data_IF_089514459715
#
_entry.id   IF_089514459715
#
_cell.length_a   1.000
_cell.length_b   1.000
_cell.length_c   1.000
_cell.angle_alpha   90.00
_cell.angle_beta   90.00
_cell.angle_gamma   90.00
#
_symmetry.space_group_name_H-M   'P 1'
#
loop_
_entity.id
_entity.type
_entity.pdbx_description
1 polymer ?
#
# COMPACT_ATOMS: atom_id res chain seq x y z
N UNK A 1 -8.36 8.34 -45.15
CA UNK A 1 -6.62 9.09 -44.84
C UNK A 1 -6.01 8.49 -43.47
N UNK A 2 -4.83 7.71 -43.77
CA UNK A 2 -4.04 7.66 -42.20
C UNK A 2 -3.16 8.96 -42.21
N UNK A 3 -3.41 9.27 -41.01
CA UNK A 3 -2.70 10.57 -40.70
C UNK A 3 -1.38 9.86 -39.70
N UNK A 4 -0.07 10.23 -40.22
CA UNK A 4 1.06 9.77 -40.04
C UNK A 4 1.99 10.60 -39.31
N UNK A 5 1.63 11.93 -39.36
CA UNK A 5 2.65 13.01 -38.66
C UNK A 5 1.38 13.97 -38.14
N UNK A 6 1.85 14.02 -36.56
CA UNK A 6 1.01 15.40 -35.89
C UNK A 6 1.91 16.48 -35.54
N UNK A 7 1.66 17.52 -35.66
CA UNK A 7 2.73 18.73 -35.55
C UNK A 7 2.27 19.84 -34.63
N UNK A 8 2.53 20.17 -33.55
CA UNK A 8 2.22 21.25 -32.39
C UNK A 8 2.79 22.63 -31.97
N UNK A 9 2.75 23.58 -31.75
CA UNK A 9 3.19 24.60 -31.66
C UNK A 9 4.13 24.12 -29.90
N UNK A 10 3.40 23.75 -29.32
CA UNK A 10 4.20 23.30 -27.53
C UNK A 10 3.00 21.98 -27.67
N UNK A 11 3.39 21.38 -26.32
CA UNK A 11 2.88 20.64 -25.72
C UNK A 11 1.19 20.49 -25.07
N UNK A 12 1.46 22.00 -24.99
CA UNK A 12 0.02 22.28 -24.51
C UNK A 12 -1.30 22.26 -25.57
N UNK A 13 -0.92 22.52 -26.12
CA UNK A 13 -2.04 22.29 -27.42
C UNK A 13 -2.22 20.60 -27.90
N UNK A 14 -1.33 19.73 -27.33
CA UNK A 14 -2.05 18.69 -27.56
C UNK A 14 -3.06 18.14 -26.57
N UNK A 15 -3.12 18.71 -25.67
CA UNK A 15 -4.08 18.31 -24.43
C UNK A 15 -3.81 19.23 -23.21
N UNK A 16 -4.77 19.65 -22.32
CA UNK A 16 -4.66 20.36 -21.21
C UNK A 16 -4.55 19.58 -19.67
N UNK A 17 -4.59 18.46 -20.36
CA UNK A 17 -4.33 17.01 -19.27
C UNK A 17 -3.02 16.05 -19.38
N UNK A 18 -2.61 16.34 -18.68
CA UNK A 18 -0.83 15.70 -18.76
C UNK A 18 -1.38 14.00 -18.95
N UNK A 19 -2.60 13.48 -18.14
CA UNK A 19 -2.20 11.64 -18.57
C UNK A 19 -2.84 11.61 -19.76
N UNK A 20 -3.58 12.29 -20.25
CA UNK A 20 -3.89 12.19 -21.78
C UNK A 20 -2.64 12.41 -22.24
N UNK A 21 -2.04 13.50 -22.48
CA UNK A 21 -1.43 13.75 -23.25
C UNK A 21 -0.26 13.14 -23.47
N UNK A 22 0.32 12.19 -22.23
CA UNK A 22 0.98 11.64 -21.90
C UNK A 22 0.55 10.12 -22.90
N UNK A 23 -0.35 9.87 -22.55
CA UNK A 23 -1.24 8.16 -22.96
C UNK A 23 -0.72 8.60 -24.36
N UNK A 24 -0.97 9.80 -25.18
CA UNK A 24 -1.37 10.01 -26.46
C UNK A 24 0.27 9.61 -27.00
N UNK A 25 1.52 9.97 -26.28
CA UNK A 25 2.96 10.56 -27.10
C UNK A 25 3.71 9.12 -26.52
N UNK A 26 3.09 8.35 -25.65
CA UNK A 26 3.66 7.41 -25.31
C UNK A 26 3.40 5.66 -25.46
N UNK A 27 1.61 5.71 -25.66
CA UNK A 27 1.05 4.69 -26.32
C UNK A 27 0.70 4.78 -27.41
N UNK A 28 -0.15 5.72 -27.56
CA UNK A 28 -1.21 6.44 -28.79
C UNK A 28 -0.68 6.03 -30.03
N UNK A 29 0.54 7.13 -30.23
CA UNK A 29 1.04 7.84 -31.61
C UNK A 29 1.98 6.37 -31.81
N UNK A 30 3.00 5.76 -31.19
CA UNK A 30 3.72 5.04 -31.38
C UNK A 30 3.42 3.55 -32.04
N UNK A 31 1.84 3.19 -31.48
CA UNK A 31 1.00 1.54 -31.68
C UNK A 31 0.24 2.53 -32.56
N UNK A 32 -0.06 3.24 -33.06
CA UNK A 32 -0.74 4.13 -34.81
C UNK A 32 0.19 4.14 -35.90
N UNK A 33 1.36 4.26 -35.46
CA UNK A 33 2.89 4.61 -36.81
C UNK A 33 2.12 5.92 -36.63
N UNK A 34 2.26 6.86 -35.68
CA UNK A 34 1.84 8.60 -36.11
C UNK A 34 3.31 9.26 -35.25
N UNK A 35 4.02 9.79 -36.11
CA UNK A 35 4.79 10.80 -35.37
C UNK A 35 4.81 12.34 -34.95
N UNK A 36 4.80 12.36 -33.60
CA UNK A 36 4.72 13.23 -33.27
C UNK A 36 5.76 14.42 -32.68
N UNK A 37 5.72 16.08 -33.03
CA UNK A 37 6.62 17.03 -33.12
C UNK A 37 5.99 18.24 -32.20
N UNK A 38 6.54 18.63 -31.14
CA UNK A 38 6.27 19.75 -30.28
C UNK A 38 7.24 20.68 -30.86
N UNK A 39 7.17 21.60 -31.47
CA UNK A 39 8.57 22.69 -32.17
C UNK A 39 9.04 23.30 -30.94
N UNK A 40 8.28 23.97 -30.13
CA UNK A 40 8.75 24.97 -29.25
C UNK A 40 9.15 23.90 -27.95
N UNK A 41 8.63 22.88 -27.19
CA UNK A 41 9.27 22.39 -26.49
C UNK A 41 10.29 20.60 -26.67
N UNK A 42 10.65 20.85 -28.11
CA UNK A 42 12.06 20.22 -29.08
C UNK A 42 11.83 19.12 -28.90
N UNK A 43 10.76 18.53 -28.74
CA UNK A 43 9.57 17.02 -28.63
C UNK A 43 9.29 16.75 -30.57
N UNK A 44 10.63 15.79 -30.91
CA UNK A 44 10.34 14.35 -31.69
C UNK A 44 10.27 13.07 -31.41
N UNK A 45 9.25 12.78 -31.49
CA UNK A 45 8.94 10.84 -31.29
C UNK A 45 10.08 10.25 -31.96
N UNK A 46 10.54 10.33 -33.22
CA UNK A 46 11.17 9.61 -34.38
C UNK A 46 13.09 10.17 -33.87
N UNK A 47 13.57 11.17 -33.37
CA UNK A 47 14.11 11.37 -32.66
C UNK A 47 14.60 10.97 -31.45
N UNK A 48 16.28 10.17 -31.41
CA UNK A 48 16.21 9.71 -30.54
C UNK A 48 15.95 9.84 -28.90
N UNK A 49 15.74 8.38 -28.04
CA UNK A 49 15.16 9.02 -26.96
C UNK A 49 15.40 9.58 -25.83
N UNK A 50 16.25 10.98 -26.16
CA UNK A 50 16.61 11.21 -25.21
C UNK A 50 16.23 12.48 -24.72
N UNK A 51 15.51 13.29 -25.82
CA UNK A 51 15.22 14.65 -25.39
C UNK A 51 13.69 14.37 -24.73
N UNK A 52 13.22 13.35 -24.65
CA UNK A 52 11.65 12.53 -24.52
C UNK A 52 12.08 11.98 -23.32
N UNK A 53 13.16 11.87 -22.71
CA UNK A 53 13.15 11.48 -20.78
C UNK A 53 12.90 12.35 -19.60
N UNK A 54 13.47 13.59 -19.85
CA UNK A 54 13.33 14.26 -18.71
C UNK A 54 11.48 14.95 -18.60
N UNK A 55 10.75 14.89 -20.14
CA UNK A 55 9.33 14.73 -19.95
C UNK A 55 9.05 12.99 -19.45
N UNK A 56 8.83 12.13 -19.24
CA UNK A 56 8.52 11.37 -19.08
C UNK A 56 9.17 10.64 -17.84
N UNK A 57 9.65 11.40 -16.89
CA UNK A 57 10.12 11.61 -15.61
C UNK A 57 9.23 12.77 -15.03
N UNK A 58 8.62 13.41 -15.64
CA UNK A 58 7.84 14.57 -15.03
C UNK A 58 6.50 13.74 -14.86
N UNK A 59 6.48 13.18 -16.01
CA UNK A 59 5.17 12.37 -16.17
C UNK A 59 4.99 11.62 -14.90
N UNK A 60 5.76 10.42 -15.15
CA UNK A 60 5.88 9.58 -14.16
C UNK A 60 5.79 10.04 -12.61
N UNK A 61 6.48 11.37 -12.43
CA UNK A 61 6.03 11.90 -11.11
C UNK A 61 4.90 12.20 -11.03
N UNK A 62 4.49 12.58 -11.51
CA UNK A 62 2.81 13.56 -11.71
C UNK A 62 1.70 12.26 -11.90
N UNK A 63 1.79 11.04 -12.59
CA UNK A 63 1.38 9.81 -12.30
C UNK A 63 1.26 9.76 -10.80
N UNK A 64 2.40 9.53 -10.11
CA UNK A 64 2.40 8.55 -8.94
C UNK A 64 2.30 9.90 -7.71
N UNK A 65 1.97 11.07 -7.75
CA UNK A 65 1.05 12.19 -7.57
C UNK A 65 -0.57 12.31 -7.34
N UNK A 66 -1.16 11.88 -8.35
CA UNK A 66 -1.89 11.63 -9.04
C UNK A 66 -2.71 10.41 -8.07
N UNK A 67 -2.51 9.16 -8.31
CA UNK A 67 -2.41 7.86 -7.65
C UNK A 67 -2.49 7.77 -6.38
N UNK A 68 -1.38 8.92 -5.59
CA UNK A 68 -1.17 9.05 -4.30
C UNK A 68 -2.73 9.54 -3.48
N UNK A 69 -2.93 10.85 -4.20
CA UNK A 69 -3.95 11.34 -3.62
C UNK A 69 -5.62 10.35 -3.82
N UNK A 70 -5.44 10.57 -5.14
CA UNK A 70 -6.65 9.11 -5.19
C UNK A 70 -6.50 8.10 -4.27
N UNK A 71 -5.62 7.55 -3.52
CA UNK A 71 -5.45 6.61 -3.16
C UNK A 71 -5.94 6.82 -1.39
N UNK A 72 -4.91 8.44 -1.16
CA UNK A 72 -5.46 8.95 0.11
C UNK A 72 -6.66 9.25 0.37
N UNK A 73 -7.44 9.60 -0.66
CA UNK A 73 -9.24 10.21 -0.60
C UNK A 73 -10.02 9.03 -0.22
N UNK A 74 -9.57 7.91 -0.97
CA UNK A 74 -10.76 6.62 -0.72
C UNK A 74 -10.04 6.26 0.36
N UNK A 75 -8.66 5.91 1.12
CA UNK A 75 -8.57 5.54 2.70
C UNK A 75 -9.18 6.56 3.21
N UNK A 76 -9.54 7.83 3.26
CA UNK A 76 -10.56 8.94 4.11
C UNK A 76 -11.16 9.03 4.17
N UNK A 77 -12.18 8.47 3.06
CA UNK A 77 -13.46 8.01 2.63
C UNK A 77 -14.17 6.86 3.41
N UNK A 78 -13.32 6.29 3.54
CA UNK A 78 -13.45 4.69 3.91
C UNK A 78 -13.22 5.04 5.80
N UNK A 79 -12.25 5.51 6.11
CA UNK A 79 -12.28 5.97 7.39
C UNK A 79 -13.24 6.62 8.34
N UNK A 80 -13.70 7.77 7.21
CA UNK A 80 -14.67 8.66 7.65
C UNK A 80 -16.56 7.50 8.06
N UNK A 81 -16.41 6.76 7.25
CA UNK A 81 -17.63 5.54 7.31
C UNK A 81 -17.50 4.69 8.32
N UNK A 82 -15.99 4.57 9.03
CA UNK A 82 -15.99 3.88 10.18
C UNK A 82 -15.17 2.81 9.56
N UNK A 83 -15.03 2.38 8.33
CA UNK A 83 -14.60 0.78 7.43
C UNK A 83 -12.75 0.83 8.13
N UNK A 84 -13.09 -0.35 8.27
CA UNK A 84 -11.46 -0.85 8.82
C UNK A 84 -10.79 -0.83 7.33
N UNK A 85 -9.39 -0.22 7.32
CA UNK A 85 -8.85 -0.02 5.73
C UNK A 85 -7.57 -0.98 5.76
N UNK A 86 -6.78 -1.70 7.36
CA UNK A 86 -5.92 -2.28 7.21
C UNK A 86 -6.34 -3.52 6.22
N UNK A 87 -4.80 -4.60 5.78
CA UNK A 87 -4.43 -5.35 5.07
C UNK A 87 -4.75 -6.51 6.48
N UNK A 88 -4.18 -6.77 7.53
CA UNK A 88 -4.44 -7.92 8.53
C UNK A 88 -5.47 -6.83 9.74
N UNK A 89 -6.25 -7.87 10.55
CA UNK A 89 -7.17 -7.39 11.56
C UNK A 89 -5.96 -6.70 12.60
N UNK A 90 -6.45 -5.90 13.60
CA UNK A 90 -5.37 -6.06 14.76
C UNK A 90 -5.72 -7.19 15.49
N UNK A 91 -4.89 -7.37 16.91
CA UNK A 91 -4.71 -8.59 17.26
C UNK A 91 -6.01 -8.60 18.17
N UNK A 92 -6.74 -9.73 18.66
CA UNK A 92 -7.87 -9.65 19.48
C UNK A 92 -9.35 -9.02 18.61
N UNK A 93 -8.71 -9.29 16.98
CA UNK A 93 -9.99 -8.89 16.02
C UNK A 93 -9.61 -9.97 14.68
N UNK A 94 -10.90 -9.92 14.12
CA UNK A 94 -11.10 -10.93 13.08
C UNK A 94 -11.93 -9.80 11.64
N UNK A 95 -11.79 -10.06 10.19
CA UNK A 95 -12.29 -9.56 9.50
C UNK A 95 -13.72 -10.57 9.16
N UNK A 96 -14.57 -9.40 9.30
CA UNK A 96 -16.23 -10.66 8.94
C UNK A 96 -15.99 -10.58 7.69
N UNK A 97 -15.91 -12.27 7.41
CA UNK A 97 -16.15 -13.04 5.85
C UNK A 97 -16.76 -12.05 5.05
N UNK A 98 -18.26 -11.87 5.04
CA UNK A 98 -19.18 -10.93 4.48
C UNK A 98 -18.36 -9.60 4.53
N UNK A 99 -18.08 -8.93 5.04
CA UNK A 99 -17.18 -7.32 4.55
C UNK A 99 -15.88 -7.36 5.49
N UNK A 100 -14.98 -7.15 4.33
CA UNK A 100 -13.68 -6.95 4.88
C UNK A 100 -13.37 -6.02 5.57
N UNK A 101 -14.41 -4.58 5.24
CA UNK A 101 -14.13 -3.58 6.05
C UNK A 101 -15.09 -3.12 7.98
N UNK A 102 -15.43 -4.48 7.48
CA UNK A 102 -16.13 -5.09 9.36
C UNK A 102 -14.83 -5.49 9.93
N UNK A 103 -14.74 -5.12 11.47
CA UNK A 103 -13.75 -6.05 12.36
C UNK A 103 -15.20 -6.88 13.62
N UNK A 104 -15.07 -8.21 13.85
CA UNK A 104 -15.40 -8.97 14.55
C UNK A 104 -14.28 -9.36 15.70
N UNK A 105 -14.98 -9.21 16.95
CA UNK A 105 -14.35 -9.92 18.37
C UNK A 105 -13.48 -11.23 17.76
N UNK A 106 -12.43 -11.20 18.11
CA UNK A 106 -11.85 -13.00 17.68
C UNK A 106 -12.18 -13.70 19.11
N UNK A 107 -12.92 -14.40 19.67
CA UNK A 107 -13.15 -15.16 20.62
C UNK A 107 -12.00 -15.84 21.38
N UNK A 108 -10.87 -16.17 20.55
CA UNK A 108 -9.86 -16.71 20.33
C UNK A 108 -8.64 -16.16 21.36
N UNK A 109 -8.57 -14.39 20.57
CA UNK A 109 -7.73 -13.61 21.24
C UNK A 109 -7.74 -12.63 21.87
N UNK A 110 -8.90 -12.18 21.68
CA UNK A 110 -9.43 -11.20 22.36
C UNK A 110 -9.86 -10.97 23.78
N UNK A 111 -9.65 -12.39 24.75
CA UNK A 111 -9.21 -12.29 26.29
C UNK A 111 -7.72 -11.91 26.30
N UNK A 112 -7.21 -12.44 25.76
CA UNK A 112 -5.36 -11.68 25.58
C UNK A 112 -5.37 -10.36 25.50
N UNK A 113 -5.75 -9.83 24.59
CA UNK A 113 -5.91 -8.03 24.39
C UNK A 113 -6.14 -7.78 25.87
N UNK A 114 -7.99 -8.18 26.37
CA UNK A 114 -8.59 -7.77 27.98
C UNK A 114 -6.94 -7.76 28.95
N UNK A 115 -6.54 -9.33 28.83
CA UNK A 115 -5.77 -9.22 30.12
C UNK A 115 -4.58 -8.47 30.18
N UNK A 116 -4.15 -7.84 28.62
CA UNK A 116 -2.94 -6.62 28.46
C UNK A 116 -3.37 -5.47 28.94
N UNK A 117 -4.52 -5.52 28.65
CA UNK A 117 -4.78 -3.69 29.40
C UNK A 117 -5.57 -3.78 30.77
N UNK A 118 -5.78 -4.91 31.46
CA UNK A 118 -5.74 -5.04 32.55
C UNK A 118 -4.13 -5.08 33.31
N UNK A 119 -3.70 -5.37 32.92
CA UNK A 119 -2.70 -4.89 33.71
C UNK A 119 -2.19 -3.68 33.38
N UNK A 120 -1.94 -3.41 32.10
CA UNK A 120 -1.62 -1.40 31.88
C UNK A 120 -2.67 -0.69 32.88
N UNK A 121 -3.88 -1.03 33.13
CA UNK A 121 -4.75 -0.33 34.17
C UNK A 121 -4.53 -0.40 35.45
N UNK A 122 -3.66 -1.17 36.07
CA UNK A 122 -3.35 -1.43 37.35
C UNK A 122 -1.61 -0.99 37.59
N UNK A 123 -0.99 -0.04 36.28
CA UNK A 123 -0.47 0.56 35.78
C UNK A 123 1.31 -0.35 36.08
N UNK A 124 1.21 -1.22 35.70
CA UNK A 124 2.39 -2.00 34.90
C UNK A 124 2.53 -1.58 33.69
N UNK A 125 3.72 -1.94 33.76
CA UNK A 125 4.57 -1.52 32.32
C UNK A 125 5.05 -2.38 31.29
N UNK A 126 5.55 -2.10 29.98
CA UNK A 126 5.12 -3.26 28.90
C UNK A 126 5.98 -4.60 29.04
N UNK A 127 7.28 -3.89 29.89
CA UNK A 127 9.08 -5.10 30.48
C UNK A 127 8.01 -6.11 30.99
N UNK A 128 6.91 -5.70 32.21
CA UNK A 128 6.52 -6.31 33.62
C UNK A 128 5.23 -7.16 32.43
N UNK A 129 4.36 -6.99 31.59
CA UNK A 129 3.13 -7.66 31.06
C UNK A 129 3.71 -8.52 30.06
N UNK A 130 4.93 -8.20 29.01
CA UNK A 130 6.19 -9.36 28.15
C UNK A 130 5.82 -10.35 29.38
N UNK A 131 7.19 -10.02 30.04
CA UNK A 131 7.35 -11.55 31.22
C UNK A 131 6.29 -12.56 31.54
N UNK A 132 5.28 -11.93 32.15
CA UNK A 132 3.81 -12.17 32.75
C UNK A 132 3.36 -13.12 31.65
N UNK A 133 3.18 -12.46 30.50
CA UNK A 133 2.71 -13.44 29.06
C UNK A 133 3.72 -14.63 28.70
N UNK A 134 5.01 -14.41 28.92
CA UNK A 134 5.87 -15.23 28.69
C UNK A 134 5.80 -16.41 29.75
N UNK A 135 6.07 -16.04 30.83
CA UNK A 135 5.67 -16.79 31.71
C UNK A 135 4.25 -17.70 31.83
N UNK A 136 3.48 -17.26 31.21
CA UNK A 136 2.08 -17.87 30.94
C UNK A 136 2.11 -18.94 30.18
N UNK A 137 3.09 -18.76 29.14
CA UNK A 137 2.86 -19.28 27.44
C UNK A 137 2.11 -18.53 26.99
N UNK A 138 1.52 -17.52 26.53
CA UNK A 138 0.63 -17.26 26.02
C UNK A 138 1.55 -16.63 24.79
N UNK A 139 0.44 -17.41 22.97
CA UNK A 139 1.40 -17.38 22.12
C UNK A 139 1.36 -15.76 21.21
N UNK A 140 2.56 -15.42 20.78
CA UNK A 140 1.98 -13.83 20.56
C UNK A 140 1.60 -13.43 19.67
N UNK A 141 1.05 -12.04 18.80
CA UNK A 141 0.41 -12.36 17.71
C UNK A 141 0.90 -12.50 16.58
N UNK A 142 1.81 -12.72 16.48
CA UNK A 142 2.57 -13.29 15.34
C UNK A 142 2.43 -14.75 14.63
N UNK A 143 2.12 -15.48 15.79
CA UNK A 143 2.10 -17.21 16.20
C UNK A 143 0.87 -17.19 15.58
N UNK A 144 -0.14 -16.60 16.23
CA UNK A 144 -1.62 -16.53 15.85
C UNK A 144 -1.93 -16.02 14.30
N UNK A 145 -0.88 -15.54 13.67
CA UNK A 145 -1.32 -15.24 12.38
C UNK A 145 -0.96 -16.28 11.49
N UNK A 146 0.28 -16.84 11.69
CA UNK A 146 0.89 -17.86 11.11
C UNK A 146 -0.12 -19.11 11.20
N UNK A 147 -0.11 -19.37 12.24
CA UNK A 147 -1.09 -20.59 12.31
C UNK A 147 -2.86 -20.50 11.77
N UNK A 148 -3.30 -19.28 11.66
CA UNK A 148 -4.17 -18.93 10.61
C UNK A 148 -3.68 -18.95 9.05
N UNK A 149 -2.88 -18.67 8.72
CA UNK A 149 -2.36 -18.86 7.77
C UNK A 149 -2.54 -17.49 7.12
N UNK A 150 -2.40 -16.42 7.71
CA UNK A 150 -2.61 -14.56 7.76
C UNK A 150 -1.10 -14.17 7.19
N UNK A 151 0.30 -14.86 7.65
CA UNK A 151 1.25 -14.65 7.55
C UNK A 151 2.27 -15.36 7.86
N UNK A 152 2.88 -15.92 6.59
CA UNK A 152 3.86 -16.82 6.68
C UNK A 152 5.51 -16.49 6.63
N UNK A 153 5.37 -15.53 7.71
CA UNK A 153 7.35 -14.99 8.24
C UNK A 153 7.19 -15.62 9.44
N UNK A 154 8.24 -16.00 10.25
CA UNK A 154 8.51 -16.48 11.22
C UNK A 154 8.98 -15.00 11.98
N UNK A 155 8.75 -15.05 13.05
CA UNK A 155 9.87 -14.00 13.82
C UNK A 155 11.16 -14.47 13.86
N UNK A 156 11.80 -13.60 14.42
CA UNK A 156 13.51 -13.56 14.49
C UNK A 156 13.99 -14.31 15.60
N UNK A 157 12.81 -14.53 16.71
CA UNK A 157 12.69 -15.29 17.83
C UNK A 157 12.78 -17.06 17.57
N UNK A 158 11.57 -16.91 16.72
CA UNK A 158 10.87 -18.53 16.21
C UNK A 158 12.10 -19.01 15.26
N UNK A 159 12.66 -17.92 14.63
CA UNK A 159 13.54 -18.96 13.79
C UNK A 159 14.92 -19.18 14.66
N UNK A 160 15.30 -18.42 15.60
CA UNK A 160 16.23 -18.78 16.33
C UNK A 160 15.95 -20.16 17.74
N UNK A 161 14.71 -19.90 18.17
CA UNK A 161 14.24 -20.70 18.88
C UNK A 161 12.69 -21.34 18.86
N UNK A 162 12.52 -22.15 18.25
CA UNK A 162 10.99 -22.47 17.52
C UNK A 162 10.02 -22.76 18.85
N UNK A 163 10.58 -23.46 19.39
CA UNK A 163 9.80 -23.75 20.52
C UNK A 163 9.59 -22.98 21.51
N UNK A 164 10.59 -21.65 21.86
CA UNK A 164 9.77 -20.96 22.82
C UNK A 164 9.79 -19.85 22.12
N UNK A 165 10.10 -19.59 20.93
CA UNK A 165 9.98 -18.37 20.10
C UNK A 165 8.84 -17.99 19.82
N UNK A 166 7.75 -18.66 19.83
CA UNK A 166 5.90 -18.69 20.05
C UNK A 166 5.36 -17.61 20.68
N UNK A 167 6.04 -17.62 22.00
CA UNK A 167 6.19 -16.90 23.56
C UNK A 167 6.31 -15.76 23.40
N UNK A 168 7.51 -15.48 22.62
CA UNK A 168 8.57 -14.36 22.87
C UNK A 168 7.51 -12.76 22.18
N UNK A 169 7.19 -12.03 22.97
CA UNK A 169 6.82 -10.65 22.56
C UNK A 169 7.43 -9.44 22.89
N UNK A 170 7.18 -8.89 21.46
CA UNK A 170 7.81 -7.64 21.40
C UNK A 170 6.86 -6.55 21.15
N UNK A 171 7.04 -5.88 22.21
CA UNK A 171 6.05 -4.46 22.54
C UNK A 171 6.71 -2.95 21.87
#
# INVERSE_FOLDING_TARGET
>A
RQINLVITKDLSRLGRNYLQTGHLIEDFFPRNGVRYIAMNDGIDTLRDNNDIAPFKNILNEMYSKDISKKVHSSYLLKAQKGQFTGCLAPFGYRKDPEDKNHLLIDEETAPIVRLIFGYALNGHGPNYIRRRLEEEKIPCPTWWNRERGLRNTRTKWEKKDPENGRYMWDF
#
